data_IF_211813812668
#
_entry.id   IF_211813812668
#
_cell.length_a   1.000
_cell.length_b   1.000
_cell.length_c   1.000
_cell.angle_alpha   90.00
_cell.angle_beta   90.00
_cell.angle_gamma   90.00
#
_symmetry.space_group_name_H-M   'P 1'
#
loop_
_entity.id
_entity.type
_entity.pdbx_description
1 polymer ?
#
# COMPACT_ATOMS: atom_id res chain seq x y z
N UNK A 1 3.37 -12.06 12.73
CA UNK A 1 2.06 -12.81 12.59
C UNK A 1 1.28 -11.66 12.17
N UNK A 2 0.50 -11.79 11.14
CA UNK A 2 -0.36 -11.26 10.46
C UNK A 2 -1.61 -11.60 11.41
N UNK A 3 -2.78 -11.15 11.35
CA UNK A 3 -3.86 -11.79 11.68
C UNK A 3 -4.77 -11.36 10.67
N UNK A 4 -6.25 -11.74 10.44
CA UNK A 4 -7.26 -11.32 9.68
C UNK A 4 -8.19 -10.20 9.84
N UNK A 5 -7.49 -9.28 10.66
CA UNK A 5 -7.67 -7.84 10.70
C UNK A 5 -7.17 -6.93 10.47
N UNK A 6 -7.52 -5.68 10.36
CA UNK A 6 -6.56 -4.14 9.61
C UNK A 6 -5.69 -3.97 10.52
N UNK A 7 -4.96 -4.76 11.43
CA UNK A 7 -3.89 -4.20 12.17
C UNK A 7 -2.45 -5.70 11.48
N UNK A 8 -3.41 -7.03 11.10
CA UNK A 8 -2.63 -7.69 10.18
C UNK A 8 -2.32 -7.13 8.71
N UNK A 9 -3.57 -6.60 8.32
CA UNK A 9 -3.24 -5.76 6.76
C UNK A 9 -2.28 -4.65 6.75
N UNK A 10 -2.29 -3.97 8.05
CA UNK A 10 -1.01 -2.97 7.75
C UNK A 10 0.13 -3.62 7.82
N UNK A 11 0.05 -4.63 9.07
CA UNK A 11 1.77 -5.16 8.90
C UNK A 11 2.07 -6.30 7.60
N UNK A 12 1.02 -6.68 6.75
CA UNK A 12 1.43 -7.28 5.68
C UNK A 12 1.58 -6.06 4.28
N UNK A 13 1.01 -4.84 4.54
CA UNK A 13 1.72 -4.17 3.72
C UNK A 13 2.76 -3.44 3.89
N UNK A 14 2.83 -3.24 5.13
CA UNK A 14 4.43 -2.55 5.35
C UNK A 14 5.78 -3.46 5.19
N UNK A 15 5.42 -5.15 5.59
CA UNK A 15 6.38 -5.75 5.51
C UNK A 15 6.41 -6.22 3.40
N UNK A 16 5.31 -5.89 2.96
CA UNK A 16 5.81 -5.91 1.61
C UNK A 16 6.65 -4.79 1.03
N UNK A 17 6.40 -3.24 1.20
CA UNK A 17 7.03 -2.40 0.60
C UNK A 17 8.54 -2.53 1.67
N UNK A 18 8.82 -3.11 2.85
CA UNK A 18 10.25 -3.21 3.21
C UNK A 18 10.93 -4.47 2.49
N UNK A 19 9.94 -5.03 2.36
CA UNK A 19 10.61 -6.77 1.18
C UNK A 19 11.24 -5.87 -0.25
N UNK A 20 10.37 -4.88 -0.64
CA UNK A 20 10.55 -4.50 -2.10
C UNK A 20 11.69 -3.98 -2.14
N UNK A 21 12.09 -2.82 -1.01
CA UNK A 21 13.11 -2.19 -0.79
C UNK A 21 12.93 -0.63 -2.21
N UNK A 22 14.69 -0.56 -2.40
CA UNK A 22 14.25 0.08 -3.85
C UNK A 22 13.80 -0.33 -5.08
N UNK A 23 13.03 -2.10 -5.31
CA UNK A 23 12.76 -2.55 -6.38
C UNK A 23 11.27 -2.68 -6.91
N UNK A 24 11.29 -1.45 -7.96
CA UNK A 24 10.06 -0.68 -8.39
C UNK A 24 10.13 0.28 -8.52
N UNK A 25 11.16 1.32 -8.50
CA UNK A 25 11.14 2.29 -8.77
C UNK A 25 10.90 3.61 -7.93
N UNK A 26 10.85 3.36 -6.67
CA UNK A 26 10.26 4.25 -5.73
C UNK A 26 11.22 5.34 -5.56
N UNK A 27 10.95 6.70 -5.20
CA UNK A 27 9.44 6.92 -4.89
C UNK A 27 8.27 6.34 -5.31
N UNK A 28 7.27 5.84 -5.18
CA UNK A 28 6.06 5.32 -6.07
C UNK A 28 5.06 5.16 -5.52
N UNK A 29 3.60 5.00 -6.07
CA UNK A 29 2.22 4.70 -5.75
C UNK A 29 2.32 3.02 -5.14
N UNK A 30 1.74 2.64 -4.58
CA UNK A 30 1.06 1.03 -4.26
C UNK A 30 -0.29 1.04 -3.81
N UNK A 31 -0.75 -0.21 -4.94
CA UNK A 31 -2.29 0.09 -5.02
C UNK A 31 -2.38 -1.28 -4.07
N UNK A 32 -3.19 -1.72 -3.36
CA UNK A 32 -3.46 -2.69 -2.69
C UNK A 32 -4.89 -3.53 -2.82
N UNK A 33 -5.17 -4.77 -2.88
CA UNK A 33 -6.16 -5.31 -2.84
C UNK A 33 -6.55 -6.31 -1.71
N UNK A 34 -7.84 -6.14 -0.57
CA UNK A 34 -8.14 -7.01 0.08
C UNK A 34 -9.28 -7.83 -0.15
N UNK A 35 -8.94 -9.30 -0.19
CA UNK A 35 -9.98 -10.23 -0.16
C UNK A 35 -10.13 -10.22 -2.00
N UNK A 36 -11.04 -11.06 -2.80
CA UNK A 36 -11.11 -12.11 -3.36
C UNK A 36 -10.60 -13.22 -3.79
N UNK A 37 -10.89 -14.09 -4.45
CA UNK A 37 -9.60 -14.86 -4.97
C UNK A 37 -8.31 -14.48 -5.32
N UNK A 38 -7.36 -15.28 -6.15
CA UNK A 38 -6.14 -14.93 -6.74
C UNK A 38 -6.02 -14.23 -7.79
N UNK A 39 -7.23 -13.71 -8.55
CA UNK A 39 -7.07 -13.52 -9.99
C UNK A 39 -7.55 -11.82 -9.62
N UNK A 40 -9.50 -12.05 -9.02
CA UNK A 40 -9.41 -10.86 -8.53
C UNK A 40 -9.46 -9.82 -7.49
N UNK A 41 -8.17 -10.12 -6.97
CA UNK A 41 -7.41 -9.61 -5.88
C UNK A 41 -6.23 -8.98 -6.39
N UNK A 42 -5.65 -9.57 -7.47
CA UNK A 42 -4.72 -8.76 -8.19
C UNK A 42 -5.10 -7.63 -9.19
N UNK A 43 -6.12 -8.11 -9.83
CA UNK A 43 -7.34 -7.32 -10.31
C UNK A 43 -7.49 -5.96 -9.97
N UNK A 44 -8.16 -6.13 -8.55
CA UNK A 44 -8.44 -4.84 -7.82
C UNK A 44 -7.53 -4.16 -7.29
N UNK A 45 -6.22 -4.81 -7.05
CA UNK A 45 -4.70 -4.05 -6.66
C UNK A 45 -4.63 -3.00 -8.09
N UNK A 46 -4.15 -3.89 -8.68
CA UNK A 46 -4.16 -2.74 -10.29
C UNK A 46 -4.89 -1.65 -10.39
N UNK A 47 -6.35 -1.62 -10.12
CA UNK A 47 -7.36 -1.15 -10.19
C UNK A 47 -7.35 0.09 -9.27
N UNK A 48 -6.54 -0.33 -8.31
CA UNK A 48 -6.42 0.83 -7.04
C UNK A 48 -5.02 1.68 -7.60
N UNK A 49 -3.92 0.76 -7.89
CA UNK A 49 -2.92 1.75 -8.48
C UNK A 49 -3.49 2.85 -9.56
N UNK A 50 -4.41 2.89 -10.67
CA UNK A 50 -4.66 3.47 -11.29
C UNK A 50 -5.65 4.94 -10.70
N UNK A 51 -6.18 4.55 -9.24
CA UNK A 51 -6.61 5.84 -8.50
C UNK A 51 -6.58 7.45 -8.88
N UNK A 52 -6.86 8.24 -8.92
CA UNK A 52 -5.81 9.31 -8.89
C UNK A 52 -5.76 9.75 -7.51
N UNK A 53 -4.22 10.56 -7.90
CA UNK A 53 -3.87 10.94 -6.70
C UNK A 53 -4.09 11.63 -5.77
N UNK A 54 -4.84 12.66 -6.63
CA UNK A 54 -5.79 13.81 -5.49
C UNK A 54 -7.43 12.92 -4.88
N UNK A 55 -7.65 11.66 -5.27
CA UNK A 55 -9.06 10.96 -5.01
C UNK A 55 -8.71 10.38 -2.98
N UNK A 56 -10.27 10.21 -2.80
CA UNK A 56 -9.76 9.77 -1.16
C UNK A 56 -10.51 8.98 -1.35
N UNK A 57 -10.68 7.81 -0.21
CA UNK A 57 -11.43 6.37 -0.09
C UNK A 57 -12.70 6.96 1.06
N UNK A 58 -13.86 6.06 0.44
CA UNK A 58 -14.85 6.47 0.49
C UNK A 58 -15.41 6.04 2.18
N UNK A 59 -14.36 4.64 2.20
CA UNK A 59 -14.12 4.39 3.69
C UNK A 59 -13.34 4.83 4.74
N UNK A 60 -13.91 5.20 5.37
CA UNK A 60 -13.13 6.13 6.40
C UNK A 60 -11.59 5.23 7.13
N UNK A 61 -12.31 3.79 7.14
CA UNK A 61 -10.85 2.66 7.86
C UNK A 61 -10.31 2.62 7.16
N UNK A 62 -10.11 2.34 5.57
CA UNK A 62 -9.04 2.18 4.79
C UNK A 62 -8.69 3.32 4.47
N UNK A 63 -9.41 4.91 4.09
CA UNK A 63 -8.33 5.74 3.99
C UNK A 63 -7.07 6.31 5.52
N UNK A 64 -7.65 5.87 6.71
CA UNK A 64 -6.88 6.33 7.71
C UNK A 64 -5.51 5.19 7.35
N UNK A 65 -5.52 4.06 6.92
CA UNK A 65 -4.65 3.03 6.87
C UNK A 65 -3.71 3.56 5.02
N UNK A 66 -4.50 3.79 4.44
CA UNK A 66 -3.58 4.72 2.99
C UNK A 66 -2.63 5.48 3.40
N UNK A 67 -3.07 6.69 4.40
CA UNK A 67 -2.65 7.82 5.44
C UNK A 67 -1.19 6.90 5.82
N UNK A 68 -1.98 6.29 6.94
CA UNK A 68 -0.79 5.20 7.50
C UNK A 68 0.69 4.54 6.76
N UNK A 69 0.33 3.93 5.88
CA UNK A 69 0.54 3.20 5.26
C UNK A 69 2.16 4.23 4.37
N UNK A 70 1.21 5.66 4.14
CA UNK A 70 2.41 6.59 2.78
C UNK A 70 3.58 7.06 4.06
N UNK A 71 2.60 7.75 5.65
CA UNK A 71 3.67 7.65 6.88
C UNK A 71 5.11 7.46 7.27
N UNK A 72 4.22 5.78 7.32
CA UNK A 72 5.59 5.23 8.32
C UNK A 72 6.32 4.29 6.76
N UNK A 73 6.21 4.59 5.51
CA UNK A 73 6.98 3.72 4.83
C UNK A 73 7.84 4.76 4.61
N UNK A 74 7.59 6.05 4.97
CA UNK A 74 8.42 7.06 4.73
C UNK A 74 9.34 6.88 5.78
N UNK A 75 9.17 6.81 6.94
CA UNK A 75 10.27 6.48 7.74
C UNK A 75 10.95 5.33 7.77
N UNK A 76 10.88 4.21 6.56
CA UNK A 76 11.74 3.28 6.82
C UNK A 76 12.93 3.72 6.19
N UNK A 77 13.01 4.59 5.81
CA UNK A 77 14.78 5.27 5.29
C UNK A 77 15.55 4.35 3.91
N UNK A 78 13.87 3.78 2.98
CA UNK A 78 14.28 3.19 1.80
C UNK A 78 14.71 4.38 0.79
N UNK A 79 14.01 5.19 0.48
CA UNK A 79 14.48 6.29 -0.36
C UNK A 79 14.16 5.95 -1.89
N UNK A 80 14.36 7.09 -2.85
CA UNK A 80 14.27 6.94 -3.71
C UNK A 80 15.10 5.82 -4.28
N UNK A 81 14.82 5.02 -5.57
CA UNK A 81 15.56 3.71 -6.03
C UNK A 81 16.34 2.41 -4.84
N UNK A 82 15.91 2.85 -3.54
CA UNK A 82 16.67 2.23 -2.44
C UNK A 82 17.81 2.86 -2.14
N UNK A 83 18.32 3.93 -2.49
CA UNK A 83 19.71 4.65 -2.56
C UNK A 83 19.69 5.42 -0.87
N UNK A 84 17.93 5.34 0.22
CA UNK A 84 17.92 6.11 1.19
C UNK A 84 17.19 7.65 0.85
N UNK A 85 17.31 8.05 2.37
CA UNK A 85 16.32 9.15 2.08
C UNK A 85 15.06 9.33 2.72
N UNK A 86 14.08 10.11 3.00
CA UNK A 86 12.68 10.63 3.51
C UNK A 86 11.46 10.15 2.59
N UNK A 87 11.69 9.56 1.29
CA UNK A 87 10.32 9.52 0.82
C UNK A 87 10.66 7.90 -0.05
N UNK A 88 9.85 7.26 0.46
CA UNK A 88 9.53 5.67 0.01
C UNK A 88 8.32 5.78 -1.03
N UNK A 89 7.32 5.93 -0.79
CA UNK A 89 6.14 6.60 -1.37
C UNK A 89 5.49 7.39 -1.55
N UNK A 90 4.96 7.80 -2.41
CA UNK A 90 4.04 8.97 -2.68
C UNK A 90 2.49 8.95 -1.98
N UNK A 91 2.58 7.71 -2.82
CA UNK A 91 1.03 7.46 -2.45
C UNK A 91 0.09 6.21 -2.07
N UNK A 92 -0.99 5.81 -1.55
CA UNK A 92 -1.41 4.36 -1.33
C UNK A 92 -2.76 4.36 -1.69
N UNK A 93 -3.05 3.49 -2.33
CA UNK A 93 -4.62 3.13 -2.90
C UNK A 93 -5.23 1.69 -2.32
N UNK A 94 -5.74 1.38 -1.32
CA UNK A 94 -6.40 0.67 -0.88
C UNK A 94 -8.00 -0.21 -1.35
N UNK A 95 -8.44 -1.01 -1.72
CA UNK A 95 -9.67 -1.63 -2.36
C UNK A 95 -9.95 -2.90 -1.14
N UNK A 96 -11.10 -2.82 -1.32
CA UNK A 96 -11.77 -4.26 -0.48
C UNK A 96 -13.09 -4.67 -1.66
N UNK A 97 -13.02 -6.24 -2.14
CA UNK A 97 -13.52 -6.86 -2.26
C UNK A 97 -14.42 -8.33 -1.85
N UNK A 98 -15.28 -8.88 -1.97
CA UNK A 98 -16.10 -9.82 -0.67
C UNK A 98 -14.81 -11.18 -1.43
N UNK A 99 -14.72 -11.91 -0.29
CA UNK A 99 -14.38 -13.61 -0.84
C UNK A 99 -15.54 -14.50 -1.08
#
# INVERSE_FOLDING_TARGET
KAGRDLDGIRKCIMHSVYQAQGQGCSAGFIGVGIGGDRTSGYELAKEQLFRRVDDLNEREDLRQLEEYVVEHANELGIGTMGFGGETTLLGCKIGVINR
#
